data_IF_936665761829
#
_entry.id   IF_936665761829
#
_cell.length_a   1.000
_cell.length_b   1.000
_cell.length_c   1.000
_cell.angle_alpha   90.00
_cell.angle_beta   90.00
_cell.angle_gamma   90.00
#
_symmetry.space_group_name_H-M   'P 1'
#
loop_
_entity.id
_entity.type
_entity.pdbx_description
1 polymer ?
#
# COMPACT_ATOMS: atom_id res chain seq x y z
N UNK A 1 -21.75 5.26 -4.34
CA UNK A 1 -21.64 6.48 -4.06
C UNK A 1 -20.32 7.34 -4.70
N UNK A 2 -20.30 8.62 -4.37
CA UNK A 2 -19.12 9.46 -5.25
C UNK A 2 -17.76 9.46 -4.56
N UNK A 3 -16.87 8.83 -5.66
CA UNK A 3 -15.53 8.71 -5.01
C UNK A 3 -14.56 10.46 -5.07
N UNK A 4 -14.81 10.31 -3.13
CA UNK A 4 -14.05 11.36 -2.59
C UNK A 4 -12.73 11.42 -3.02
N UNK A 5 -12.29 12.99 -3.73
CA UNK A 5 -10.81 13.33 -3.77
C UNK A 5 -9.84 12.63 -2.41
N UNK A 6 -8.72 12.53 -2.48
CA UNK A 6 -8.09 11.43 -1.70
C UNK A 6 -7.59 12.76 -0.30
N UNK A 7 -7.61 14.04 -0.84
CA UNK A 7 -6.93 15.36 -0.50
C UNK A 7 -8.07 15.52 0.54
N UNK A 8 -9.45 15.42 0.17
CA UNK A 8 -10.54 15.79 1.17
C UNK A 8 -10.87 15.06 2.39
N UNK A 9 -10.29 13.70 2.19
CA UNK A 9 -10.21 12.43 3.12
C UNK A 9 -9.41 12.83 4.13
N UNK A 10 -8.27 13.34 4.06
CA UNK A 10 -7.10 13.23 4.59
C UNK A 10 -7.19 14.96 5.33
N UNK A 11 -8.27 15.88 5.14
CA UNK A 11 -8.86 16.54 5.89
C UNK A 11 -9.61 16.37 6.68
N UNK A 12 -9.88 15.08 7.51
CA UNK A 12 -10.81 15.12 8.49
C UNK A 12 -9.76 14.76 9.84
N UNK A 13 -10.77 14.76 10.95
CA UNK A 13 -9.84 14.65 12.22
C UNK A 13 -9.35 13.27 12.03
N UNK A 14 -9.65 12.46 11.92
CA UNK A 14 -9.39 10.81 11.68
C UNK A 14 -8.23 10.73 10.74
N UNK A 15 -7.22 10.01 11.18
CA UNK A 15 -6.10 9.22 10.02
C UNK A 15 -6.87 8.52 8.78
N UNK A 16 -6.83 8.88 7.68
CA UNK A 16 -7.06 7.88 6.29
C UNK A 16 -6.58 6.38 6.70
N UNK A 17 -7.50 4.98 6.84
CA UNK A 17 -6.68 4.14 6.78
C UNK A 17 -7.09 3.45 5.43
N UNK A 18 -5.81 2.72 5.16
CA UNK A 18 -6.12 1.84 3.69
C UNK A 18 -5.68 0.45 4.21
N UNK A 19 -6.48 -0.62 3.77
CA UNK A 19 -6.22 -1.94 4.25
C UNK A 19 -5.50 -1.93 2.60
N UNK A 20 -4.83 -3.04 3.07
CA UNK A 20 -4.09 -3.89 1.59
C UNK A 20 -5.17 -4.53 0.79
N UNK A 21 -5.55 -4.83 -0.11
CA UNK A 21 -6.11 -5.60 -1.24
C UNK A 21 -5.24 -5.94 -2.78
N UNK A 22 -5.84 -6.90 -3.28
CA UNK A 22 -4.95 -7.31 -4.04
C UNK A 22 -5.38 -7.93 -5.18
N UNK A 23 -6.85 -8.23 -5.32
CA UNK A 23 -7.82 -8.31 -6.24
C UNK A 23 -9.28 -8.14 -6.02
N UNK A 24 -9.87 -7.98 -6.70
CA UNK A 24 -11.76 -7.84 -7.21
C UNK A 24 -12.23 -8.03 -5.63
N UNK A 25 -11.97 -9.32 -5.09
CA UNK A 25 -12.79 -9.63 -4.43
C UNK A 25 -12.49 -9.18 -2.92
N UNK A 26 -11.09 -9.02 -3.10
CA UNK A 26 -10.75 -8.05 -1.04
C UNK A 26 -10.59 -6.95 -1.42
N UNK A 27 -11.06 -6.14 -2.38
CA UNK A 27 -11.52 -4.54 -2.58
C UNK A 27 -12.94 -4.67 -2.31
N UNK A 28 -13.60 -5.37 -2.86
CA UNK A 28 -14.97 -5.33 -2.71
C UNK A 28 -15.85 -5.89 -1.22
N UNK A 29 -14.91 -6.83 -0.40
CA UNK A 29 -15.21 -6.90 1.13
C UNK A 29 -14.40 -5.71 1.82
N UNK A 30 -13.78 -4.75 1.39
CA UNK A 30 -13.13 -3.55 2.04
C UNK A 30 -13.94 -2.25 1.88
N UNK A 31 -14.78 -2.47 0.71
CA UNK A 31 -15.91 -0.98 0.13
C UNK A 31 -16.97 -1.59 0.91
N UNK A 32 -17.20 -3.14 1.19
CA UNK A 32 -18.23 -3.79 2.34
C UNK A 32 -18.71 -3.05 3.63
N UNK A 33 -16.66 -3.14 3.81
CA UNK A 33 -16.20 -3.07 5.34
C UNK A 33 -16.14 -1.34 5.86
N UNK A 34 -16.62 -0.48 4.87
CA UNK A 34 -16.93 0.76 4.46
C UNK A 34 -15.50 1.76 4.50
N UNK A 35 -14.54 1.21 3.94
CA UNK A 35 -13.71 1.95 3.25
C UNK A 35 -13.63 2.54 2.73
N UNK A 36 -13.37 4.22 1.98
CA UNK A 36 -13.60 4.64 1.02
C UNK A 36 -12.19 4.72 0.56
N UNK A 37 -11.03 4.34 1.03
CA UNK A 37 -9.73 4.05 0.23
C UNK A 37 -9.16 2.68 0.70
N UNK A 38 -8.37 2.07 -0.16
CA UNK A 38 -7.91 0.49 -0.65
C UNK A 38 -6.76 1.08 -0.82
N UNK A 39 -5.59 -0.12 -0.61
CA UNK A 39 -4.20 -0.23 -1.01
C UNK A 39 -4.19 -1.68 -1.68
N UNK A 40 -3.40 -1.05 -2.96
CA UNK A 40 -3.27 -2.42 -4.12
C UNK A 40 -2.21 -2.98 -3.89
N UNK A 41 -1.77 -3.97 -2.71
CA UNK A 41 -0.05 -4.18 -2.25
C UNK A 41 0.55 -5.18 -3.17
N UNK A 42 1.67 -4.92 -3.59
CA UNK A 42 2.58 -5.57 -4.06
C UNK A 42 3.05 -6.70 -3.38
N UNK A 43 3.18 -6.82 -2.15
CA UNK A 43 3.49 -8.24 -1.23
C UNK A 43 2.40 -9.06 -1.49
N UNK A 44 1.57 -8.23 -1.31
CA UNK A 44 0.19 -9.13 -1.79
C UNK A 44 -0.20 -9.88 -2.82
N UNK A 45 0.09 -8.83 -3.87
CA UNK A 45 -0.44 -9.56 -5.40
C UNK A 45 1.10 -10.53 -5.48
N UNK A 46 2.24 -10.49 -5.44
CA UNK A 46 3.14 -11.25 -5.12
C UNK A 46 2.83 -13.01 -4.95
N UNK A 47 2.24 -12.81 -3.94
CA UNK A 47 2.12 -14.25 -2.63
C UNK A 47 0.83 -14.55 -3.57
N UNK A 48 -0.50 -14.03 -4.02
CA UNK A 48 -1.47 -14.49 -4.48
C UNK A 48 -1.82 -15.11 -5.93
N UNK A 49 -0.72 -14.31 -6.89
CA UNK A 49 -0.87 -13.95 -8.51
C UNK A 49 0.57 -15.11 -8.86
N UNK A 50 1.21 -14.82 -8.27
CA UNK A 50 2.54 -15.76 -8.16
C UNK A 50 2.97 -16.63 -7.16
N UNK A 51 2.55 -16.97 -5.94
CA UNK A 51 2.94 -17.84 -5.22
C UNK A 51 4.16 -17.13 -4.50
N UNK A 52 5.55 -16.69 -4.89
CA UNK A 52 6.19 -16.07 -4.52
C UNK A 52 6.54 -15.07 -3.42
N UNK A 53 7.61 -15.02 -2.35
CA UNK A 53 7.73 -13.58 -1.97
C UNK A 53 7.87 -12.65 -2.20
N UNK A 54 7.94 -11.71 -1.96
CA UNK A 54 7.90 -10.18 -2.34
C UNK A 54 9.45 -9.64 -2.64
N UNK A 55 10.43 -9.98 -3.66
CA UNK A 55 11.35 -9.71 -3.72
C UNK A 55 11.78 -9.32 -5.07
N UNK A 56 10.41 -8.46 -6.03
CA UNK A 56 11.03 -7.55 -7.33
C UNK A 56 10.69 -9.07 -8.44
N UNK A 57 10.24 -9.83 -7.95
CA UNK A 57 9.61 -10.63 -9.41
C UNK A 57 8.41 -10.31 -9.89
N UNK A 58 7.42 -9.45 -9.51
CA UNK A 58 6.31 -9.03 -9.94
C UNK A 58 6.48 -7.96 -10.92
N UNK A 59 6.40 -7.68 -11.86
CA UNK A 59 6.60 -6.99 -12.82
C UNK A 59 5.02 -6.06 -12.86
N UNK A 60 5.61 -4.39 -13.84
CA UNK A 60 4.62 -3.87 -14.29
C UNK A 60 3.55 -4.18 -14.61
N UNK A 61 3.79 -5.07 -15.68
CA UNK A 61 2.40 -5.22 -16.44
C UNK A 61 1.65 -6.45 -15.35
N UNK A 62 2.16 -7.09 -14.53
CA UNK A 62 1.17 -7.95 -13.39
C UNK A 62 0.14 -7.00 -12.62
N UNK A 63 1.24 -5.85 -12.03
CA UNK A 63 0.35 -4.56 -11.69
C UNK A 63 -0.66 -3.95 -11.90
N UNK A 64 -0.07 -4.07 -13.44
CA UNK A 64 -1.18 -3.34 -14.32
C UNK A 64 -2.76 -4.05 -14.60
N UNK A 65 -2.37 -4.90 -14.62
CA UNK A 65 -3.63 -5.47 -14.80
C UNK A 65 -4.53 -6.00 -13.64
N UNK A 66 -3.64 -5.92 -12.46
CA UNK A 66 -4.04 -6.27 -11.39
C UNK A 66 -4.94 -4.81 -10.75
N UNK A 67 -4.58 -3.85 -11.36
CA UNK A 67 -4.73 -2.44 -10.41
C UNK A 67 -5.81 -2.17 -11.88
N UNK A 68 -6.12 -2.11 -12.81
CA UNK A 68 -7.47 -2.27 -13.44
C UNK A 68 -8.50 -3.05 -13.34
N UNK A 69 -8.48 -4.36 -12.86
CA UNK A 69 -9.55 -5.07 -12.50
C UNK A 69 -9.83 -4.17 -10.97
N UNK A 70 -8.90 -4.24 -10.61
CA UNK A 70 -9.48 -3.46 -8.82
C UNK A 70 -9.99 -2.37 -8.81
N UNK A 71 -9.73 -1.40 -9.68
CA UNK A 71 -10.61 -0.34 -10.14
C UNK A 71 -11.79 -0.43 -10.90
N UNK A 72 -12.15 -1.18 -11.71
CA UNK A 72 -13.01 -1.32 -12.24
C UNK A 72 -14.16 -2.18 -11.04
N UNK A 73 -14.00 -3.02 -10.24
CA UNK A 73 -14.80 -3.62 -9.20
C UNK A 73 -14.99 -2.69 -8.19
N UNK A 74 -14.15 -1.51 -8.19
CA UNK A 74 -14.99 -0.58 -6.87
C UNK A 74 -14.27 0.56 -7.53
N UNK A 75 -15.10 1.59 -8.19
CA UNK A 75 -15.25 2.70 -9.29
C UNK A 75 -15.52 3.91 -7.77
N UNK A 76 -15.82 3.42 -6.85
CA UNK A 76 -16.47 4.38 -5.47
C UNK A 76 -15.80 5.07 -4.80
N UNK A 77 -14.65 4.37 -4.73
CA UNK A 77 -13.49 4.16 -3.29
C UNK A 77 -12.24 4.61 -4.56
N UNK A 78 -11.35 5.19 -3.84
CA UNK A 78 -10.21 5.03 -4.05
C UNK A 78 -9.09 4.02 -3.96
N UNK A 79 -8.23 3.78 -5.08
CA UNK A 79 -7.02 2.96 -5.04
C UNK A 79 -6.11 3.50 -5.41
N UNK A 80 -5.32 3.19 -4.22
CA UNK A 80 -3.34 3.47 -4.05
C UNK A 80 -2.77 2.38 -4.43
N UNK A 81 -1.90 2.65 -5.09
CA UNK A 81 -0.76 1.35 -6.23
C UNK A 81 0.11 1.65 -5.76
N UNK A 82 0.71 0.07 -5.10
CA UNK A 82 1.86 0.49 -4.97
C UNK A 82 2.74 0.38 -6.56
N UNK A 83 3.55 1.26 -6.67
CA UNK A 83 4.29 1.47 -8.34
C UNK A 83 6.20 0.83 -8.09
N UNK A 84 5.93 0.63 -6.90
CA UNK A 84 7.21 -0.14 -6.46
C UNK A 84 8.38 1.27 -6.87
N UNK A 85 9.57 0.81 -7.34
CA UNK A 85 10.87 1.66 -8.02
C UNK A 85 10.26 2.58 -9.59
N UNK A 86 8.94 2.68 -9.89
CA UNK A 86 8.26 2.82 -11.37
C UNK A 86 8.57 2.12 -12.36
N UNK A 87 9.76 0.84 -12.16
CA UNK A 87 9.67 -0.16 -13.05
C UNK A 87 11.14 0.54 -14.39
N UNK A 88 11.56 0.87 -13.78
CA UNK A 88 12.88 2.20 -14.90
C UNK A 88 13.30 3.54 -14.43
N UNK A 89 13.47 3.67 -15.39
CA UNK A 89 13.75 5.28 -15.69
C UNK A 89 12.90 6.15 -15.50
N UNK A 90 13.01 7.59 -15.50
CA UNK A 90 12.02 8.32 -15.49
C UNK A 90 11.20 8.26 -16.80
N UNK A 91 11.58 7.50 -18.02
CA UNK A 91 10.31 7.49 -18.94
C UNK A 91 9.58 6.53 -18.32
N UNK A 92 9.95 5.38 -18.09
CA UNK A 92 9.07 4.54 -17.36
C UNK A 92 8.34 4.51 -15.87
N UNK A 93 8.74 5.71 -15.46
CA UNK A 93 7.58 6.08 -14.55
C UNK A 93 6.58 7.11 -14.92
N UNK A 94 6.89 8.04 -16.65
CA UNK A 94 5.90 8.54 -16.78
C UNK A 94 4.82 7.81 -17.77
N UNK A 95 5.39 6.70 -17.92
CA UNK A 95 4.58 5.30 -18.48
C UNK A 95 3.45 4.56 -17.60
N UNK A 96 4.36 4.35 -16.29
CA UNK A 96 3.18 3.92 -14.91
C UNK A 96 2.47 5.22 -14.66
N UNK A 97 2.84 6.28 -14.94
CA UNK A 97 1.69 7.30 -13.74
C UNK A 97 0.55 7.28 -14.82
N UNK A 98 0.89 7.65 -16.26
CA UNK A 98 -0.59 7.34 -17.19
C UNK A 98 -0.90 6.26 -17.27
N UNK A 99 -0.67 4.95 -17.04
CA UNK A 99 -1.26 4.00 -17.14
C UNK A 99 -2.01 3.56 -15.78
N UNK A 100 -1.78 3.90 -14.58
CA UNK A 100 -2.18 3.84 -13.83
C UNK A 100 -3.63 4.71 -13.51
N UNK A 101 -3.26 5.93 -13.99
CA UNK A 101 -4.81 7.27 -14.37
C UNK A 101 -5.41 6.23 -14.75
N UNK A 102 -4.69 5.60 -16.01
CA UNK A 102 -6.02 5.08 -17.24
C UNK A 102 -6.43 4.20 -16.68
N UNK A 103 -6.13 3.52 -15.74
CA UNK A 103 -6.88 1.95 -14.46
C UNK A 103 -7.97 2.79 -13.29
N UNK A 104 -7.89 3.99 -14.19
CA UNK A 104 -8.40 4.78 -12.39
C UNK A 104 -8.10 4.77 -11.16
N UNK A 105 -7.00 4.28 -10.97
CA UNK A 105 -5.89 4.84 -9.60
C UNK A 105 -6.34 6.27 -9.48
N UNK A 106 -6.47 6.44 -7.77
CA UNK A 106 -5.92 7.80 -7.31
C UNK A 106 -4.79 8.21 -6.97
N UNK A 107 -4.20 7.26 -6.28
CA UNK A 107 -2.91 7.33 -6.25
C UNK A 107 -1.36 6.51 -6.11
N UNK A 108 -0.29 6.89 -6.02
CA UNK A 108 0.70 5.59 -6.02
C UNK A 108 1.60 5.91 -4.78
N UNK A 109 2.50 5.11 -4.87
CA UNK A 109 3.84 5.12 -4.00
C UNK A 109 4.82 4.95 -4.48
N UNK A 110 5.92 5.43 -4.89
CA UNK A 110 6.90 5.20 -5.16
C UNK A 110 8.48 5.13 -4.48
N UNK A 111 8.93 4.52 -4.60
CA UNK A 111 10.31 4.06 -3.50
C UNK A 111 11.01 3.96 -3.94
N UNK A 112 12.51 4.22 -3.07
CA UNK A 112 13.55 4.70 -3.73
C UNK A 112 14.97 3.35 -3.41
N UNK A 113 14.00 2.24 -3.47
CA UNK A 113 14.79 0.88 -3.29
C UNK A 113 15.92 0.60 -5.21
N UNK A 114 16.85 -0.35 -5.13
CA UNK A 114 17.42 -0.59 -6.43
C UNK A 114 16.95 -1.55 -6.51
N UNK A 115 16.58 -1.78 -7.73
CA UNK A 115 15.81 -2.73 -8.58
C UNK A 115 16.92 -4.08 -8.56
N UNK A 116 16.11 -5.58 -8.36
CA UNK A 116 15.43 -5.93 -7.64
C UNK A 116 14.76 -5.63 -6.33
N UNK A 117 13.83 -4.94 -6.13
CA UNK A 117 13.37 -4.76 -4.52
C UNK A 117 12.88 -5.75 -3.68
N UNK A 118 12.95 -5.11 -2.76
CA UNK A 118 12.57 -6.18 -1.70
C UNK A 118 10.95 -5.53 -0.73
N UNK A 119 11.02 -6.56 -0.12
CA UNK A 119 9.50 -5.97 0.79
C UNK A 119 10.19 -5.05 2.17
N UNK A 120 9.47 -4.06 2.40
CA UNK A 120 10.21 -3.23 3.40
C UNK A 120 10.70 -3.41 4.48
N UNK A 121 9.72 -4.55 5.23
CA UNK A 121 10.21 -5.41 6.06
C UNK A 121 11.17 -5.95 6.34
N UNK A 122 11.50 -6.54 4.68
CA UNK A 122 13.12 -7.72 4.86
C UNK A 122 14.81 -6.85 4.74
N UNK A 123 15.56 -7.79 5.25
CA UNK A 123 16.60 -7.52 5.59
C UNK A 123 17.48 -7.24 4.08
N UNK A 124 18.59 -6.58 3.55
CA UNK A 124 19.03 -6.55 2.23
C UNK A 124 18.94 -5.99 1.59
N UNK A 125 17.70 -4.79 1.65
CA UNK A 125 17.65 -3.72 1.08
C UNK A 125 18.70 -3.10 0.41
N UNK A 126 18.97 -1.96 -0.86
CA UNK A 126 19.94 -1.20 -1.11
C UNK A 126 18.97 -0.22 -1.54
N UNK A 127 19.20 1.35 -1.38
CA UNK A 127 18.19 2.38 -2.10
C UNK A 127 19.16 3.31 -3.15
N UNK A 128 19.03 3.91 -4.04
CA UNK A 128 19.76 4.58 -5.29
C UNK A 128 20.07 6.01 -4.69
N UNK A 129 20.91 6.51 -5.45
CA UNK A 129 21.37 7.71 -4.42
C UNK A 129 20.17 8.63 -5.05
N UNK A 130 20.08 9.71 -4.10
CA UNK A 130 18.46 10.92 -4.07
C UNK A 130 18.41 11.25 -5.05
N UNK A 131 19.36 11.81 -5.69
CA UNK A 131 19.36 12.12 -7.16
C UNK A 131 18.47 11.79 -7.96
N UNK A 132 18.76 10.29 -8.68
CA UNK A 132 17.94 9.50 -8.95
C UNK A 132 16.57 9.04 -8.63
N UNK A 133 16.21 9.15 -7.53
CA UNK A 133 14.85 9.28 -7.06
C UNK A 133 13.96 10.44 -7.37
N UNK A 134 14.78 11.46 -6.82
CA UNK A 134 13.75 12.86 -6.75
C UNK A 134 13.73 13.07 -8.10
N UNK A 135 14.66 12.89 -9.01
CA UNK A 135 14.31 12.47 -10.61
C UNK A 135 12.80 12.10 -10.90
N UNK A 136 13.09 11.03 -10.66
CA UNK A 136 11.67 9.66 -10.51
C UNK A 136 10.15 10.50 -10.01
N UNK A 137 10.22 11.00 -8.86
CA UNK A 137 9.32 11.48 -8.09
C UNK A 137 8.81 12.96 -9.17
N UNK A 138 9.94 13.69 -9.32
CA UNK A 138 9.58 14.71 -10.25
C UNK A 138 9.16 14.60 -11.59
N UNK A 139 9.45 13.39 -12.35
CA UNK A 139 8.79 13.01 -13.66
C UNK A 139 7.33 12.75 -13.02
N UNK A 140 7.44 11.80 -12.33
CA UNK A 140 5.70 11.63 -11.48
C UNK A 140 5.02 12.89 -11.47
N UNK A 141 5.32 13.72 -10.42
CA UNK A 141 4.49 15.15 -10.67
C UNK A 141 3.94 15.79 -11.61
N UNK A 142 5.06 16.02 -12.87
CA UNK A 142 4.65 16.59 -13.74
C UNK A 142 4.17 15.70 -14.61
N UNK A 143 3.65 15.15 -14.77
CA UNK A 143 3.11 14.41 -15.38
C UNK A 143 1.52 13.73 -15.44
N UNK A 144 1.30 13.66 -14.08
CA UNK A 144 0.14 13.50 -13.12
C UNK A 144 -0.94 14.55 -13.57
N UNK A 145 -1.93 14.00 -13.90
CA UNK A 145 -3.38 14.88 -14.23
C UNK A 145 -3.67 14.95 -12.30
N UNK A 146 -4.21 14.08 -11.71
CA UNK A 146 -4.81 14.00 -10.83
C UNK A 146 -4.52 13.05 -9.51
N UNK A 147 -3.69 12.35 -10.00
CA UNK A 147 -2.78 11.08 -9.05
C UNK A 147 -2.18 11.72 -8.04
N UNK A 148 -2.70 10.87 -6.89
CA UNK A 148 -1.86 11.19 -5.26
C UNK A 148 -0.47 10.65 -5.17
N UNK A 149 0.79 11.56 -5.23
CA UNK A 149 2.10 11.14 -5.39
C UNK A 149 2.37 10.74 -3.64
N UNK A 150 3.18 9.38 -3.63
CA UNK A 150 3.46 9.38 -2.06
C UNK A 150 4.79 8.95 -2.65
N UNK A 151 6.00 9.33 -1.84
CA UNK A 151 7.04 9.18 -1.80
C UNK A 151 7.78 8.41 -0.83
N UNK A 152 8.30 6.93 -1.09
CA UNK A 152 8.62 6.35 -0.12
C UNK A 152 10.04 6.25 -0.22
N UNK A 153 11.07 6.59 1.04
CA UNK A 153 12.63 6.49 1.53
C UNK A 153 12.23 4.78 2.11
N UNK A 154 13.01 4.01 2.06
CA UNK A 154 13.60 2.39 2.42
C UNK A 154 14.98 2.95 3.01
N UNK A 155 15.28 4.57 3.00
CA UNK A 155 17.13 4.57 3.24
C UNK A 155 17.31 4.49 4.87
N UNK A 156 16.16 4.26 5.64
CA UNK A 156 16.09 4.30 7.68
C UNK A 156 16.62 2.46 7.95
N UNK A 157 16.37 1.61 6.69
CA UNK A 157 16.99 0.42 7.15
C UNK A 157 18.65 -0.01 6.70
N UNK A 158 18.87 0.96 5.65
CA UNK A 158 19.94 0.84 4.86
C UNK A 158 21.24 1.99 5.04
N UNK A 159 21.00 3.49 5.57
CA UNK A 159 21.69 4.70 5.97
C UNK A 159 21.37 5.28 6.78
N UNK A 160 20.20 4.87 7.91
CA UNK A 160 19.78 5.69 9.37
C UNK A 160 18.54 6.40 8.70
N UNK A 161 18.12 6.63 9.91
CA UNK A 161 16.54 7.73 10.23
C UNK A 161 17.42 8.93 9.66
N UNK A 162 18.15 9.54 10.33
CA UNK A 162 18.46 10.94 9.67
C UNK A 162 18.63 10.71 8.12
N UNK A 163 19.52 10.12 7.50
CA UNK A 163 19.45 10.31 6.32
C UNK A 163 17.62 10.19 5.31
N UNK A 164 16.83 9.05 6.00
CA UNK A 164 15.74 9.06 5.52
C UNK A 164 15.11 10.05 6.16
N UNK A 165 15.22 11.00 7.26
CA UNK A 165 14.03 12.15 7.05
C UNK A 165 14.74 13.11 6.40
N UNK A 166 16.48 13.50 6.19
CA UNK A 166 16.40 13.92 4.94
C UNK A 166 16.05 13.94 3.37
N UNK A 167 15.91 12.53 3.15
CA UNK A 167 15.45 12.17 1.84
C UNK A 167 13.93 12.55 1.97
N UNK A 168 13.26 12.90 3.08
CA UNK A 168 11.96 12.64 2.89
C UNK A 168 11.62 14.56 3.10
N UNK A 169 12.64 14.89 3.36
CA UNK A 169 12.34 16.62 3.43
C UNK A 169 12.70 16.84 1.85
N UNK A 170 13.69 16.21 1.18
CA UNK A 170 13.71 16.74 -0.12
C UNK A 170 12.37 16.22 -1.21
N UNK A 171 11.96 15.30 -0.77
CA UNK A 171 10.23 14.76 -1.55
C UNK A 171 9.75 15.92 -0.82
N UNK A 172 9.22 16.14 -0.17
CA UNK A 172 8.77 17.45 0.53
C UNK A 172 8.56 18.79 -0.09
N UNK A 173 9.67 18.71 -0.29
CA UNK A 173 10.43 20.48 -0.91
C UNK A 173 10.82 20.09 -2.66
N UNK A 174 10.16 18.97 -3.13
CA UNK A 174 9.87 19.04 -4.44
C UNK A 174 8.18 18.74 -5.06
N UNK A 175 7.40 18.78 -3.65
CA UNK A 175 6.42 19.04 -3.81
C UNK A 175 5.11 17.24 -3.76
N UNK A 176 5.91 16.76 -3.35
CA UNK A 176 4.84 15.36 -3.56
C UNK A 176 3.88 15.50 -2.20
N UNK A 177 2.78 14.62 -2.66
CA UNK A 177 1.73 15.07 -1.46
C UNK A 177 1.58 14.20 -0.01
N UNK A 178 2.83 13.32 -0.08
CA UNK A 178 2.72 12.67 1.03
C UNK A 178 4.26 12.10 1.06
N UNK A 179 4.82 11.85 2.09
CA UNK A 179 6.07 11.37 2.52
C UNK A 179 5.57 9.84 3.74
N UNK A 180 6.47 9.34 3.05
CA UNK A 180 6.54 7.56 3.89
C UNK A 180 7.85 7.53 4.20
N UNK A 181 8.47 7.21 5.67
CA UNK A 181 9.78 6.79 5.85
C UNK A 181 9.32 5.11 6.49
N UNK A 182 9.73 4.40 5.79
CA UNK A 182 9.46 2.72 5.69
C UNK A 182 10.06 2.00 7.14
N UNK A 183 9.65 0.98 7.76
CA UNK A 183 10.15 0.39 8.27
C UNK A 183 10.65 1.04 10.08
N UNK A 184 10.16 2.40 10.61
CA UNK A 184 10.69 2.83 11.81
C UNK A 184 10.37 2.09 12.78
N UNK A 185 11.61 1.56 13.91
CA UNK A 185 11.43 0.39 14.53
C UNK A 185 11.52 0.90 16.37
N UNK A 186 10.57 1.77 16.37
CA UNK A 186 10.08 2.43 17.19
C UNK A 186 9.44 3.39 17.87
N UNK A 187 8.20 3.29 18.57
CA UNK A 187 7.56 4.37 18.68
C UNK A 187 8.22 5.71 18.30
N UNK A 188 9.25 5.70 19.37
CA UNK A 188 10.45 7.45 19.43
C UNK A 188 10.76 7.63 17.50
N UNK A 189 11.08 6.78 17.15
CA UNK A 189 11.38 6.75 15.58
C UNK A 189 10.05 7.66 14.83
N UNK A 190 8.90 6.76 15.20
CA UNK A 190 7.74 7.48 14.15
C UNK A 190 7.48 9.31 14.74
N UNK A 191 7.74 8.90 16.52
CA UNK A 191 7.51 10.94 16.80
C UNK A 191 8.72 11.43 16.15
N UNK A 192 9.59 11.58 15.94
CA UNK A 192 11.11 12.51 15.28
C UNK A 192 10.55 12.29 14.33
N UNK A 193 10.17 11.79 13.13
CA UNK A 193 9.67 11.35 11.97
C UNK A 193 8.57 12.41 11.91
N UNK A 194 7.51 12.31 12.48
CA UNK A 194 6.41 13.31 12.35
C UNK A 194 6.48 14.76 13.01
N UNK A 195 7.36 14.57 13.82
CA UNK A 195 8.62 16.15 13.91
C UNK A 195 9.21 17.04 13.30
N UNK A 196 9.94 15.86 12.29
CA UNK A 196 10.56 16.35 11.44
C UNK A 196 10.31 16.88 9.87
N UNK A 197 8.94 15.52 9.79
CA UNK A 197 8.26 16.34 8.65
C UNK A 197 7.08 17.10 8.46
N UNK A 198 7.43 18.11 9.26
CA UNK A 198 5.77 19.00 8.75
C UNK A 198 5.77 19.19 8.04
N UNK A 199 4.39 19.81 7.67
CA UNK A 199 3.78 20.47 5.90
C UNK A 199 3.54 19.84 5.00
N UNK A 200 3.44 18.22 5.27
CA UNK A 200 3.26 16.87 4.23
C UNK A 200 2.67 16.08 4.75
N UNK A 201 1.53 15.35 4.20
CA UNK A 201 0.93 14.37 4.82
C UNK A 201 2.08 12.94 4.67
N UNK A 202 2.15 12.43 6.25
CA UNK A 202 2.55 11.28 6.42
C UNK A 202 1.73 10.10 6.56
N UNK A 203 2.60 9.13 6.23
CA UNK A 203 2.19 7.27 5.96
C UNK A 203 2.98 6.89 6.90
N UNK A 204 1.93 6.13 7.90
CA UNK A 204 2.56 5.01 8.81
C UNK A 204 2.63 3.85 8.70
N UNK A 205 2.97 2.43 8.23
CA UNK A 205 2.66 1.15 7.76
C UNK A 205 3.37 0.58 8.85
N UNK A 206 1.37 -0.44 8.72
CA UNK A 206 1.49 -1.19 10.48
C UNK A 206 1.37 -2.65 9.91
N UNK A 207 2.60 -3.23 9.90
CA UNK A 207 2.36 -4.72 9.49
C UNK A 207 2.06 -5.51 10.46
N UNK A 208 1.45 -6.39 10.69
CA UNK A 208 1.25 -7.54 11.46
C UNK A 208 2.55 -8.21 11.87
N UNK A 209 3.24 -8.08 13.03
CA UNK A 209 4.30 -8.63 13.35
C UNK A 209 5.29 -8.21 12.47
N UNK A 210 5.88 -6.93 11.75
CA UNK A 210 6.53 -6.63 11.15
C UNK A 210 7.95 -6.36 11.81
N UNK A 211 8.57 -4.64 11.79
CA UNK A 211 9.71 -4.23 12.12
C UNK A 211 9.35 -3.04 12.99
N UNK A 212 7.93 -2.64 12.72
CA UNK A 212 7.39 -1.19 13.15
C UNK A 212 6.81 -1.47 14.39
N UNK A 213 6.66 -1.05 15.64
CA UNK A 213 5.63 -1.40 16.68
C UNK A 213 4.11 -0.86 16.09
N UNK A 214 3.37 -2.10 16.18
CA UNK A 214 1.76 -1.51 15.89
C UNK A 214 1.13 -0.82 16.85
N UNK A 215 0.64 0.66 16.32
CA UNK A 215 -0.21 1.71 17.33
C UNK A 215 -1.34 1.59 16.33
N UNK A 216 -2.52 2.04 16.97
CA UNK A 216 -3.79 2.39 16.73
C UNK A 216 -3.62 3.33 15.47
N UNK A 217 -4.65 3.74 14.41
CA UNK A 217 -4.59 4.92 13.66
C UNK A 217 -5.05 6.70 14.51
N UNK A 218 -5.79 6.03 15.76
CA UNK A 218 -5.74 6.92 16.99
C UNK A 218 -4.86 7.54 16.87
N UNK A 219 -3.62 6.56 17.69
CA UNK A 219 -2.16 7.34 18.49
C UNK A 219 -1.39 7.75 17.21
N UNK A 220 -1.81 6.93 16.13
CA UNK A 220 -0.85 7.74 15.06
C UNK A 220 -1.27 9.11 14.27
N UNK A 221 -2.67 9.25 14.14
CA UNK A 221 -3.27 10.88 13.73
C UNK A 221 -2.38 11.59 15.29
N UNK A 222 -2.55 11.37 16.37
CA UNK A 222 -2.31 12.08 17.68
C UNK A 222 -0.41 12.41 18.00
N UNK A 223 0.36 11.66 16.78
CA UNK A 223 1.94 11.90 16.31
C UNK A 223 1.34 12.95 15.13
N UNK A 224 0.63 13.19 14.42
CA UNK A 224 0.72 13.65 13.15
C UNK A 224 0.65 13.11 11.85
N UNK A 225 0.63 11.53 12.04
CA UNK A 225 0.36 10.81 10.62
C UNK A 225 -0.93 10.81 10.11
N UNK A 226 -1.06 11.39 8.72
CA UNK A 226 -2.54 11.30 7.97
C UNK A 226 -2.81 10.30 7.21
N UNK A 227 -1.85 9.38 7.28
CA UNK A 227 -2.35 7.89 6.64
C UNK A 227 -1.83 7.06 7.11
N UNK A 228 -2.51 5.51 7.12
CA UNK A 228 -2.05 4.82 8.34
C UNK A 228 -2.33 3.23 7.07
N UNK A 229 -1.45 2.83 7.05
CA UNK A 229 -1.53 1.83 5.84
C UNK A 229 -1.23 0.42 6.87
N UNK A 230 -2.04 -0.46 6.25
CA UNK A 230 -2.04 -1.69 6.76
C UNK A 230 -2.55 -2.73 5.44
N UNK A 231 -1.57 -2.89 4.80
CA UNK A 231 -1.19 -3.72 3.71
C UNK A 231 -1.27 -5.32 3.37
N UNK A 232 -1.06 -5.77 4.52
CA UNK A 232 -1.28 -7.11 4.94
C UNK A 232 -1.83 -7.98 5.44
N UNK A 233 -3.01 -7.06 6.66
CA UNK A 233 -3.89 -7.56 7.58
C UNK A 233 -5.29 -8.73 6.85
N UNK A 234 -5.51 -8.03 5.92
CA UNK A 234 -6.56 -9.21 5.27
C UNK A 234 -5.81 -10.12 4.84
N UNK A 235 -4.73 -10.23 3.87
CA UNK A 235 -4.08 -11.60 3.15
C UNK A 235 -3.88 -12.84 4.41
N UNK A 236 -3.28 -11.68 5.62
CA UNK A 236 -2.59 -12.96 7.15
C UNK A 236 -4.07 -13.44 7.17
N UNK A 237 -5.18 -12.85 7.17
CA UNK A 237 -6.69 -13.76 8.17
C UNK A 237 -6.91 -14.87 6.75
N UNK A 238 -6.81 -14.21 5.34
CA UNK A 238 -7.44 -15.15 4.71
C UNK A 238 -6.65 -15.88 4.50
N UNK A 239 -5.28 -16.29 4.69
CA UNK A 239 -4.31 -17.16 4.36
C UNK A 239 -4.84 -18.31 5.80
N UNK A 240 -5.14 -17.76 7.01
CA UNK A 240 -4.94 -18.60 8.08
C UNK A 240 -6.58 -19.59 7.92
N UNK A 241 -7.37 -18.34 7.22
CA UNK A 241 -8.77 -19.18 7.15
C UNK A 241 -9.09 -20.17 5.81
N UNK A 242 -7.76 -19.63 4.93
CA UNK A 242 -8.03 -21.15 3.36
C UNK A 242 -7.25 -22.29 4.02
N UNK A 243 -6.24 -22.16 5.20
CA UNK A 243 -5.06 -23.06 5.51
C UNK A 243 -6.34 -24.16 6.49
N UNK A 244 -6.62 -23.23 7.26
CA UNK A 244 -8.09 -23.91 8.38
C UNK A 244 -8.59 -24.88 7.40
N UNK A 245 -9.56 -23.96 6.85
CA UNK A 245 -10.63 -24.79 6.18
C UNK A 245 -10.29 -25.80 5.31
N UNK A 246 -8.82 -25.61 4.44
CA UNK A 246 -7.89 -26.97 3.93
C UNK A 246 -7.63 -28.07 4.98
N UNK A 247 -7.63 -27.75 5.85
CA UNK A 247 -7.04 -28.93 6.91
C UNK A 247 -8.10 -29.67 7.31
N UNK A 248 -9.03 -28.74 7.88
CA UNK A 248 -10.65 -29.82 8.39
C UNK A 248 -11.00 -30.79 7.21
N UNK A 249 -10.91 -30.07 6.04
CA UNK A 249 -11.49 -30.78 4.89
C UNK A 249 -10.82 -32.20 4.32
N UNK A 250 -9.31 -32.15 4.71
CA UNK A 250 -8.16 -33.08 4.88
C UNK A 250 -8.79 -33.80 5.98
N UNK A 251 -9.08 -33.49 7.12
CA UNK A 251 -8.73 -34.55 8.14
C UNK A 251 -10.56 -34.84 8.20
N UNK A 252 -11.46 -34.21 8.06
CA UNK A 252 -12.76 -34.75 8.41
C UNK A 252 -13.66 -34.95 7.06
N UNK A 253 -13.29 -34.85 6.20
CA UNK A 253 -13.71 -35.32 4.43
C UNK A 253 -15.00 -34.05 4.17
N UNK A 254 -15.54 -33.11 5.05
CA UNK A 254 -15.90 -32.30 4.94
C UNK A 254 -16.19 -31.23 5.83
N UNK A 255 -16.78 -29.84 5.32
CA UNK A 255 -17.21 -28.90 6.57
C UNK A 255 -18.38 -28.74 6.93
N UNK A 256 -19.31 -30.00 6.50
CA UNK A 256 -20.73 -29.62 7.34
C UNK A 256 -21.04 -28.97 8.52
N UNK A 257 -19.92 -29.45 9.74
CA UNK A 257 -20.22 -29.01 11.12
C UNK A 257 -19.61 -27.72 11.53
N UNK A 258 -18.95 -27.20 10.38
CA UNK A 258 -18.21 -25.59 10.42
C UNK A 258 -18.99 -24.76 9.49
N UNK A 259 -19.99 -24.69 9.04
CA UNK A 259 -20.66 -23.43 8.24
C UNK A 259 -20.40 -22.35 8.49
N UNK A 260 -20.55 -22.58 10.02
CA UNK A 260 -20.65 -21.19 10.86
C UNK A 260 -19.47 -20.21 10.45
N UNK A 261 -18.28 -20.90 9.77
CA UNK A 261 -16.96 -20.00 10.00
C UNK A 261 -17.08 -19.77 8.31
N UNK A 262 -18.13 -19.70 7.50
CA UNK A 262 -17.99 -19.69 5.86
C UNK A 262 -19.11 -18.83 5.86
N UNK A 263 -18.94 -18.06 4.69
CA UNK A 263 -19.22 -17.30 4.05
C UNK A 263 -20.70 -18.10 3.61
N UNK A 264 -21.53 -17.62 3.22
CA UNK A 264 -22.75 -18.39 2.52
C UNK A 264 -22.86 -18.34 1.03
N UNK A 265 -23.21 -19.31 0.13
CA UNK A 265 -23.42 -19.23 -1.23
C UNK A 265 -23.72 -18.10 -1.73
N UNK A 266 -25.35 -17.44 -1.04
CA UNK A 266 -25.95 -16.62 -1.43
C UNK A 266 -25.01 -15.60 -1.27
N UNK A 267 -24.93 -15.38 0.01
CA UNK A 267 -23.76 -13.97 0.38
C UNK A 267 -22.74 -13.51 -0.57
N UNK A 268 -22.04 -14.76 -0.88
CA UNK A 268 -20.59 -14.53 -1.35
C UNK A 268 -21.63 -13.88 -2.92
N UNK A 269 -22.23 -14.52 -3.44
CA UNK A 269 -23.15 -14.15 -4.99
C UNK A 269 -23.29 -12.68 -4.65
N UNK A 270 -23.98 -12.24 -3.48
CA UNK A 270 -24.35 -10.81 -3.76
C UNK A 270 -23.31 -9.68 -3.37
N UNK A 271 -22.37 -10.38 -2.86
CA UNK A 271 -20.63 -9.53 -3.01
C UNK A 271 -20.28 -9.25 -4.54
N UNK A 272 -20.49 -10.68 -5.28
CA UNK A 272 -19.62 -10.25 -6.15
C UNK A 272 -20.46 -9.65 -7.27
N UNK A 273 -21.93 -9.57 -7.31
CA UNK A 273 -22.84 -8.82 -8.00
C UNK A 273 -23.18 -7.19 -7.97
N UNK A 274 -22.28 -6.82 -6.56
CA UNK A 274 -22.18 -5.13 -6.78
C UNK A 274 -21.31 -4.68 -7.19
#
# INVERSE_FOLDING_TARGET
MTRHALHSLLNQPEALVLPGVWDPLSALLAERAGFNSVFLSGFALAGTHLGVPDIGILGFSEVADAARRVCAAVPDINVIVDADTGYGDDDAVVHTVHTWEQAGAAGIFLEDQVWPKKCGHMDGKEVVEVGEWLAKLSAALRERNNLFVTARTDARAVLGLDVAIERGRMARDLGVDAVFVEAPQSVGELETIARELTGVHLVANMVEKGKTPLLTSHELKDMGYSIVLSPLSGLLAASQAIEKAYRTLRTEGSLRDHLHTLTGFSEFTEIVAE
#
